data_IF_879274971390
#
_entry.id   IF_879274971390
#
_cell.length_a   1.000
_cell.length_b   1.000
_cell.length_c   1.000
_cell.angle_alpha   90.00
_cell.angle_beta   90.00
_cell.angle_gamma   90.00
#
_symmetry.space_group_name_H-M   'P 1'
#
loop_
_entity.id
_entity.type
_entity.pdbx_description
1 polymer ?
#
# COMPACT_ATOMS: atom_id res chain seq x y z
N UNK A 1 23.06 -2.57 -6.41
CA UNK A 1 23.20 -3.28 -4.62
C UNK A 1 23.91 -4.53 -4.37
N UNK A 2 24.28 -4.47 -3.51
CA UNK A 2 24.88 -6.02 -3.18
C UNK A 2 24.14 -6.83 -2.61
N UNK A 3 24.46 -8.26 -2.97
CA UNK A 3 23.48 -8.87 -2.65
C UNK A 3 23.59 -9.27 -1.32
N UNK A 4 22.20 -9.65 -0.21
CA UNK A 4 22.17 -9.13 1.15
C UNK A 4 22.36 -10.89 1.49
N UNK A 5 23.03 -11.03 2.34
CA UNK A 5 23.65 -12.43 2.49
C UNK A 5 22.98 -13.16 3.88
N UNK A 6 22.27 -14.23 3.70
CA UNK A 6 21.26 -15.11 4.74
C UNK A 6 21.76 -14.56 6.31
N UNK A 7 23.19 -14.28 6.71
CA UNK A 7 23.55 -14.09 7.64
C UNK A 7 23.72 -12.41 7.93
N UNK A 8 23.43 -11.43 6.76
CA UNK A 8 23.35 -10.09 7.03
C UNK A 8 21.80 -9.74 7.89
N UNK A 9 20.91 -10.78 6.86
CA UNK A 9 19.33 -10.66 7.70
C UNK A 9 19.24 -11.62 8.81
N UNK A 10 19.66 -12.23 9.08
CA UNK A 10 19.99 -12.85 10.74
C UNK A 10 20.27 -12.02 11.43
N UNK A 11 21.78 -11.51 11.58
CA UNK A 11 22.81 -10.38 12.19
C UNK A 11 21.66 -9.13 12.58
N UNK A 12 21.26 -8.42 11.36
CA UNK A 12 20.24 -7.53 11.70
C UNK A 12 18.91 -7.26 12.91
N UNK A 13 18.27 -9.12 12.78
CA UNK A 13 17.52 -8.96 13.80
C UNK A 13 18.07 -9.75 15.04
N UNK A 14 19.55 -9.98 15.46
CA UNK A 14 19.92 -10.48 16.59
C UNK A 14 20.43 -9.77 17.21
N UNK A 15 21.40 -8.46 16.39
CA UNK A 15 22.63 -8.07 17.14
C UNK A 15 21.59 -6.73 17.92
N UNK A 16 22.09 -6.50 19.18
CA UNK A 16 21.66 -5.43 20.23
C UNK A 16 20.36 -5.99 20.85
N UNK A 17 19.23 -5.37 20.40
CA UNK A 17 18.14 -6.07 21.28
C UNK A 17 17.40 -6.22 19.83
N UNK A 18 16.97 -7.75 20.31
CA UNK A 18 16.22 -8.59 19.50
C UNK A 18 15.13 -8.15 18.92
N UNK A 19 14.73 -8.31 18.20
CA UNK A 19 13.31 -7.78 16.74
C UNK A 19 13.58 -6.62 16.53
N UNK A 20 12.78 -6.00 16.36
CA UNK A 20 12.65 -4.78 15.37
C UNK A 20 12.04 -3.61 15.75
N UNK A 21 11.03 -3.76 16.85
CA UNK A 21 10.09 -2.61 17.79
C UNK A 21 10.36 -3.07 19.02
N UNK A 22 10.12 -1.79 19.63
CA UNK A 22 9.96 -1.41 21.12
C UNK A 22 8.69 -0.36 21.43
N UNK A 23 8.57 -1.07 22.58
CA UNK A 23 7.84 -0.11 23.10
C UNK A 23 7.98 1.45 23.96
N UNK A 24 7.57 2.38 23.97
CA UNK A 24 8.88 3.77 24.57
C UNK A 24 7.58 4.86 24.60
N UNK A 25 7.81 5.22 26.13
CA UNK A 25 7.00 6.19 26.95
C UNK A 25 6.86 7.72 26.06
N UNK A 26 5.49 8.14 25.32
CA UNK A 26 5.83 9.92 24.94
C UNK A 26 5.41 10.76 25.79
N UNK A 27 5.51 10.55 26.72
CA UNK A 27 5.37 11.24 28.11
C UNK A 27 6.23 11.26 29.02
N UNK A 28 7.32 12.13 29.72
CA UNK A 28 8.12 11.91 30.49
C UNK A 28 7.81 11.47 32.15
N UNK A 29 8.54 10.81 32.66
CA UNK A 29 8.47 9.97 34.05
C UNK A 29 9.34 10.05 34.98
N UNK A 30 9.65 10.93 35.09
CA UNK A 30 11.08 11.41 35.55
C UNK A 30 11.03 12.22 36.95
N UNK A 31 9.76 12.16 37.27
CA UNK A 31 9.57 13.02 38.71
C UNK A 31 8.08 12.05 39.50
N UNK A 32 7.88 12.32 41.03
CA UNK A 32 6.80 12.13 41.30
C UNK A 32 5.60 12.66 40.85
N UNK A 33 5.10 13.73 40.28
CA UNK A 33 3.99 14.28 39.72
C UNK A 33 4.18 13.44 38.00
N UNK A 34 4.89 13.24 37.65
CA UNK A 34 4.63 12.99 35.94
C UNK A 34 4.21 11.13 36.51
N UNK A 35 4.50 10.52 37.74
CA UNK A 35 3.71 9.47 37.88
C UNK A 35 2.81 9.35 38.81
N UNK A 36 2.26 10.32 39.32
CA UNK A 36 1.15 10.78 39.98
C UNK A 36 -0.04 10.71 38.56
N UNK A 37 0.39 11.61 37.24
CA UNK A 37 -0.41 12.01 36.39
C UNK A 37 -0.24 10.20 34.93
N UNK A 38 0.83 9.91 35.37
CA UNK A 38 0.68 8.59 34.03
C UNK A 38 0.43 7.63 34.76
N UNK A 39 0.06 7.52 36.09
CA UNK A 39 -1.00 5.99 36.96
C UNK A 39 -1.45 6.86 37.95
N UNK A 40 -1.85 6.36 39.16
CA UNK A 40 -2.63 6.25 40.31
C UNK A 40 -2.11 7.72 40.67
N UNK A 41 -2.86 8.89 41.59
CA UNK A 41 -4.39 9.00 41.67
C UNK A 41 -4.51 9.02 40.02
N UNK A 42 -3.82 10.07 39.15
CA UNK A 42 -4.01 11.19 37.97
C UNK A 42 -4.81 10.30 37.12
N UNK A 43 -4.61 9.00 36.64
CA UNK A 43 -5.23 8.27 35.61
C UNK A 43 -6.84 8.12 35.74
N UNK A 44 -7.32 8.23 36.72
CA UNK A 44 -8.26 7.96 37.11
C UNK A 44 -9.55 9.12 36.05
N UNK A 45 -8.63 10.52 35.91
CA UNK A 45 -9.04 11.54 35.10
C UNK A 45 -9.84 11.16 33.52
N UNK A 46 -9.19 10.63 33.13
CA UNK A 46 -9.12 10.51 31.84
C UNK A 46 -10.08 9.00 31.67
N UNK A 47 -10.13 8.13 32.18
CA UNK A 47 -11.02 7.05 32.57
C UNK A 47 -12.48 7.27 32.58
N UNK A 48 -12.69 8.40 33.68
CA UNK A 48 -13.73 8.72 33.92
C UNK A 48 -14.31 9.75 32.94
N UNK A 49 -13.48 10.47 32.01
CA UNK A 49 -13.43 11.47 31.06
C UNK A 49 -14.36 10.60 29.93
N UNK A 50 -13.56 9.37 29.43
CA UNK A 50 -14.25 8.57 28.55
C UNK A 50 -15.61 7.40 28.84
N UNK A 51 -15.69 7.58 30.15
CA UNK A 51 -16.78 6.82 30.79
C UNK A 51 -17.88 7.53 30.24
N UNK A 52 -17.44 8.82 30.81
CA UNK A 52 -18.73 9.94 30.52
C UNK A 52 -18.97 9.94 28.58
N UNK A 53 -17.95 10.19 27.87
CA UNK A 53 -18.16 10.39 26.60
C UNK A 53 -16.94 9.60 26.07
N UNK A 54 -17.73 8.21 25.70
CA UNK A 54 -16.10 7.11 24.97
C UNK A 54 -15.55 8.16 23.35
N UNK A 55 -16.06 9.10 22.76
CA UNK A 55 -15.32 9.44 22.05
C UNK A 55 -13.76 10.33 22.35
N UNK A 56 -13.89 10.55 23.86
CA UNK A 56 -12.62 11.23 24.43
C UNK A 56 -11.55 10.13 24.68
N UNK A 57 -11.35 9.10 24.47
CA UNK A 57 -10.73 7.75 23.94
C UNK A 57 -9.59 8.07 22.76
N UNK A 58 -10.13 9.02 21.48
CA UNK A 58 -9.43 9.90 20.56
C UNK A 58 -8.10 10.85 21.27
N UNK A 59 -8.71 11.39 22.01
CA UNK A 59 -7.75 12.19 23.15
C UNK A 59 -7.23 12.15 24.04
N UNK A 60 -7.84 11.17 25.20
CA UNK A 60 -6.57 10.83 26.12
C UNK A 60 -5.56 9.34 25.91
N UNK A 61 -6.18 8.84 24.64
CA UNK A 61 -5.12 7.01 24.62
C UNK A 61 -4.40 7.38 22.94
N UNK A 62 -3.47 6.36 22.80
CA UNK A 62 -2.68 5.98 21.42
C UNK A 62 -3.86 5.78 20.63
N UNK A 63 -5.17 4.94 20.99
CA UNK A 63 -6.26 4.26 20.27
C UNK A 63 -6.31 5.04 18.70
N UNK A 64 -6.24 6.40 18.49
CA UNK A 64 -6.74 7.31 17.29
C UNK A 64 -4.76 7.21 16.45
N UNK A 65 -3.74 6.74 16.84
CA UNK A 65 -2.72 6.51 16.02
C UNK A 65 -1.85 5.02 15.97
N UNK A 66 -3.10 4.23 16.91
CA UNK A 66 -2.74 2.73 16.79
C UNK A 66 -3.07 1.68 15.98
N UNK A 67 -2.28 1.14 14.87
CA UNK A 67 -3.05 -0.03 14.58
C UNK A 67 -2.60 -1.07 14.81
N UNK A 68 -3.45 -2.45 14.75
CA UNK A 68 -3.00 -3.82 14.83
C UNK A 68 -2.71 -4.33 13.36
N UNK A 69 -1.48 -4.99 13.54
CA UNK A 69 -1.10 -6.04 12.20
C UNK A 69 -1.08 -7.04 12.84
N UNK A 70 -2.45 -7.59 12.06
CA UNK A 70 -3.22 -9.17 12.36
C UNK A 70 -3.00 -10.26 11.34
N UNK A 71 -1.55 -11.29 12.24
CA UNK A 71 -1.99 -12.37 11.00
C UNK A 71 -2.01 -14.02 11.62
N UNK A 72 -2.38 -15.20 11.21
CA UNK A 72 -2.45 -16.54 11.79
C UNK A 72 -0.74 -17.42 10.80
N UNK A 73 -0.40 -16.89 10.28
CA UNK A 73 0.77 -16.95 9.71
C UNK A 73 0.31 -18.55 8.41
N UNK A 74 -0.71 -17.75 8.32
CA UNK A 74 -0.69 -19.15 6.68
C UNK A 74 -0.58 -19.13 5.58
N UNK A 75 0.31 -17.49 5.00
CA UNK A 75 0.33 -17.50 3.88
C UNK A 75 1.40 -16.27 3.91
N UNK A 76 2.51 -16.77 4.64
CA UNK A 76 3.82 -15.54 4.91
C UNK A 76 4.92 -15.50 3.50
N UNK A 77 4.38 -14.62 2.84
CA UNK A 77 5.26 -14.15 2.02
C UNK A 77 5.05 -15.58 0.61
N UNK A 78 5.63 -15.74 0.14
CA UNK A 78 6.15 -16.99 -0.40
C UNK A 78 6.26 -18.03 0.18
N UNK A 79 6.68 -18.36 1.32
CA UNK A 79 6.71 -19.69 1.91
C UNK A 79 5.39 -20.59 2.34
N UNK A 80 4.18 -19.54 2.64
CA UNK A 80 3.00 -20.48 2.45
C UNK A 80 2.56 -20.37 4.00
N UNK A 81 1.73 -21.52 4.62
CA UNK A 81 1.26 -21.53 6.23
C UNK A 81 3.01 -22.32 6.56
N UNK A 82 3.33 -21.34 7.53
CA UNK A 82 4.49 -21.29 8.49
C UNK A 82 4.08 -20.99 9.65
N UNK A 83 3.30 -20.60 10.24
CA UNK A 83 2.68 -20.28 11.38
C UNK A 83 2.70 -19.37 12.29
N UNK A 84 2.27 -19.30 13.25
CA UNK A 84 2.22 -17.37 13.13
C UNK A 84 3.86 -17.25 14.65
N UNK A 85 4.19 -18.28 14.95
CA UNK A 85 5.72 -17.30 15.52
C UNK A 85 6.32 -17.31 14.58
N UNK A 86 6.70 -18.05 13.34
CA UNK A 86 7.80 -17.84 11.84
C UNK A 86 6.70 -16.42 10.82
N UNK A 87 6.07 -16.16 11.59
CA UNK A 87 4.97 -14.62 10.54
C UNK A 87 5.75 -13.61 11.22
N UNK A 88 6.32 -14.05 12.51
CA UNK A 88 6.82 -12.13 13.41
C UNK A 88 7.44 -11.60 13.08
N UNK A 89 8.96 -11.69 12.77
CA UNK A 89 9.70 -11.21 11.62
C UNK A 89 9.33 -10.30 10.68
N UNK A 90 7.93 -10.93 10.00
CA UNK A 90 7.52 -10.20 9.05
C UNK A 90 6.24 -8.77 9.45
N UNK A 91 5.89 -9.48 10.51
CA UNK A 91 4.79 -8.28 10.80
C UNK A 91 5.46 -6.92 11.62
N UNK A 92 6.53 -7.63 12.54
CA UNK A 92 7.16 -6.36 13.18
C UNK A 92 7.92 -5.35 12.16
N UNK A 93 8.45 -6.14 10.61
CA UNK A 93 8.86 -5.28 9.64
C UNK A 93 7.64 -4.36 9.54
N UNK A 94 6.16 -4.75 9.25
CA UNK A 94 5.27 -3.65 8.81
C UNK A 94 5.05 -2.62 9.77
N UNK A 95 5.56 -3.06 10.83
CA UNK A 95 4.89 -2.16 12.08
C UNK A 95 6.49 -0.91 11.85
N UNK A 96 7.25 -1.16 11.75
CA UNK A 96 9.07 -0.52 11.29
C UNK A 96 8.26 0.50 10.21
N UNK A 97 7.67 -0.19 8.90
CA UNK A 97 7.17 0.60 7.72
C UNK A 97 6.01 1.69 7.99
N UNK A 98 5.44 1.56 8.59
CA UNK A 98 4.13 2.23 9.41
C UNK A 98 4.46 3.24 10.26
N UNK A 99 5.34 3.05 11.02
CA UNK A 99 6.15 3.97 11.72
C UNK A 99 6.93 5.15 11.11
N UNK A 100 8.08 4.46 10.23
CA UNK A 100 8.87 5.42 9.19
C UNK A 100 8.13 5.90 8.60
N UNK A 101 6.97 5.70 7.16
CA UNK A 101 6.73 6.43 6.47
C UNK A 101 5.22 7.21 6.92
N UNK A 102 4.70 7.00 7.84
CA UNK A 102 3.28 7.67 8.20
C UNK A 102 3.17 7.85 10.14
N UNK A 103 4.15 7.88 10.53
CA UNK A 103 4.22 7.61 12.32
C UNK A 103 3.21 7.05 12.56
N UNK A 104 2.93 5.69 12.32
CA UNK A 104 1.70 5.08 12.78
C UNK A 104 2.23 4.43 13.51
N UNK A 105 1.48 4.00 15.25
CA UNK A 105 2.35 3.23 16.13
C UNK A 105 1.78 1.84 15.83
N UNK A 106 2.73 0.80 15.94
CA UNK A 106 1.73 -0.77 15.81
C UNK A 106 1.91 -1.58 17.01
N UNK A 107 1.11 -2.41 17.09
CA UNK A 107 1.20 -3.62 17.81
C UNK A 107 0.57 -4.43 16.59
N UNK A 108 1.90 -5.33 16.24
CA UNK A 108 2.06 -7.14 15.33
C UNK A 108 1.26 -8.11 16.59
N UNK A 109 0.52 -8.92 15.87
CA UNK A 109 -0.39 -9.87 16.68
C UNK A 109 -0.43 -11.18 15.76
N UNK A 110 0.30 -11.82 16.34
CA UNK A 110 0.16 -13.39 15.65
C UNK A 110 -0.53 -14.21 16.36
N UNK A 111 -1.45 -14.08 15.73
CA UNK A 111 -2.75 -15.33 16.17
C UNK A 111 -2.79 -16.20 16.06
N UNK A 112 -2.53 -17.78 17.06
CA UNK A 112 -2.84 -19.22 16.86
C UNK A 112 -3.95 -19.67 16.66
N UNK A 113 -4.54 -18.69 15.44
CA UNK A 113 -6.58 -19.44 15.70
C UNK A 113 -6.05 -19.88 14.36
N UNK A 114 -6.29 -21.02 14.09
CA UNK A 114 -6.72 -21.43 12.33
C UNK A 114 -8.21 -21.65 11.62
N UNK A 115 -8.96 -21.77 12.60
CA UNK A 115 -10.12 -21.42 12.41
C UNK A 115 -10.71 -19.72 12.28
N UNK A 116 -11.41 -19.26 10.82
CA UNK A 116 -11.54 -18.63 10.78
C UNK A 116 -12.56 -17.69 11.52
N UNK A 117 -13.75 -18.19 12.03
CA UNK A 117 -14.21 -17.71 13.07
C UNK A 117 -13.86 -17.45 14.41
N UNK A 118 -13.47 -18.09 14.58
CA UNK A 118 -12.15 -17.99 16.02
C UNK A 118 -11.17 -16.92 16.08
N UNK A 119 -10.32 -16.93 14.16
CA UNK A 119 -9.84 -15.90 14.36
C UNK A 119 -10.58 -14.48 14.66
N UNK A 120 -12.23 -13.97 13.20
CA UNK A 120 -13.01 -12.81 13.47
C UNK A 120 -13.10 -12.69 15.00
N UNK A 121 -13.98 -13.55 16.27
CA UNK A 121 -13.75 -13.39 17.23
C UNK A 121 -12.46 -12.67 18.28
N UNK A 122 -11.36 -12.96 17.90
CA UNK A 122 -10.36 -12.88 18.46
C UNK A 122 -9.92 -11.26 18.45
N UNK A 123 -9.88 -10.74 16.80
CA UNK A 123 -9.79 -9.58 16.49
C UNK A 123 -11.18 -8.92 16.33
N UNK A 124 -12.11 -9.02 16.38
CA UNK A 124 -13.15 -8.56 16.92
C UNK A 124 -13.22 -7.43 18.49
N UNK A 125 -12.82 -8.21 19.50
CA UNK A 125 -12.54 -8.28 20.71
C UNK A 125 -11.64 -7.27 20.80
N UNK A 126 -10.57 -6.81 20.14
CA UNK A 126 -9.50 -5.67 19.81
C UNK A 126 -10.23 -4.77 19.86
N UNK A 127 -11.53 -4.22 18.97
CA UNK A 127 -11.51 -3.19 18.64
C UNK A 127 -11.41 -2.04 19.33
N UNK A 128 -11.69 -2.17 20.38
CA UNK A 128 -11.77 -0.71 21.61
C UNK A 128 -10.15 -0.55 21.81
N UNK A 129 -9.38 -1.51 21.45
CA UNK A 129 -7.62 -0.60 21.76
C UNK A 129 -7.23 -0.16 20.40
N UNK A 130 -7.51 -0.63 19.73
CA UNK A 130 -7.06 -0.39 17.82
C UNK A 130 -7.65 0.93 17.32
N UNK A 131 -7.54 1.90 16.71
CA UNK A 131 -7.83 2.90 15.78
C UNK A 131 -8.24 2.37 14.66
N UNK A 132 -7.72 1.12 13.65
CA UNK A 132 -7.37 0.54 12.72
C UNK A 132 -6.94 -1.05 13.13
N UNK A 133 -7.20 -2.17 12.07
CA UNK A 133 -6.55 -3.41 11.82
C UNK A 133 -6.00 -3.35 10.49
N UNK A 134 -5.08 -3.70 10.49
CA UNK A 134 -4.35 -4.27 9.16
C UNK A 134 -4.32 -5.70 9.14
N UNK A 135 -4.77 -6.60 7.97
CA UNK A 135 -4.77 -8.09 7.75
C UNK A 135 -3.60 -8.30 7.15
N UNK A 136 -3.02 -9.13 7.83
CA UNK A 136 -0.97 -10.11 6.74
C UNK A 136 -1.18 -11.20 6.84
N UNK A 137 -0.73 -11.74 5.35
CA UNK A 137 -0.51 -12.93 5.13
C UNK A 137 -1.74 -13.72 5.43
N UNK A 138 -2.64 -13.96 5.70
CA UNK A 138 -3.98 -15.11 5.78
C UNK A 138 -4.36 -15.59 4.22
N UNK A 139 -4.09 -16.96 4.28
CA UNK A 139 -4.09 -17.57 3.58
C UNK A 139 -5.76 -17.08 2.44
N UNK A 140 -6.19 -17.71 1.44
CA UNK A 140 -7.50 -17.42 0.91
C UNK A 140 -7.77 -19.29 0.55
N UNK A 141 -9.05 -19.43 0.72
CA UNK A 141 -10.39 -18.27 0.84
C UNK A 141 -10.89 -17.65 2.03
N UNK A 142 -9.91 -18.04 3.27
CA UNK A 142 -10.68 -17.52 4.15
C UNK A 142 -10.23 -16.04 4.39
N UNK A 143 -8.80 -15.73 4.02
CA UNK A 143 -8.56 -14.20 4.09
C UNK A 143 -10.36 -13.36 3.76
N UNK A 144 -10.80 -14.01 2.74
CA UNK A 144 -12.13 -13.04 2.16
C UNK A 144 -12.65 -12.86 3.52
N UNK A 145 -13.56 -13.93 3.49
CA UNK A 145 -14.64 -14.36 4.49
C UNK A 145 -14.18 -13.56 5.72
N UNK A 146 -13.14 -13.53 6.15
CA UNK A 146 -12.19 -12.74 7.94
C UNK A 146 -12.31 -10.80 7.50
N UNK A 147 -11.97 -10.59 6.42
CA UNK A 147 -11.56 -9.31 6.22
C UNK A 147 -13.59 -9.16 6.17
N UNK A 148 -14.43 -9.68 5.51
CA UNK A 148 -16.28 -9.21 5.19
C UNK A 148 -16.37 -9.21 6.36
N UNK A 149 -16.42 -10.01 7.53
CA UNK A 149 -16.95 -10.36 8.88
C UNK A 149 -16.60 -9.02 9.68
N UNK A 150 -15.30 -8.95 9.64
CA UNK A 150 -14.48 -7.88 10.28
C UNK A 150 -14.92 -6.40 10.05
N UNK A 151 -15.06 -6.05 8.56
CA UNK A 151 -15.34 -4.77 8.00
C UNK A 151 -16.71 -4.70 8.37
N UNK A 152 -17.81 -5.73 8.48
CA UNK A 152 -19.18 -5.75 8.90
C UNK A 152 -19.36 -5.54 10.48
N UNK A 153 -18.41 -6.10 11.11
CA UNK A 153 -19.19 -5.90 12.75
C UNK A 153 -18.11 -4.70 12.98
N UNK A 154 -16.97 -4.24 12.60
CA UNK A 154 -15.98 -3.09 13.55
C UNK A 154 -16.48 -1.87 13.06
N UNK A 155 -15.97 -1.03 13.97
CA UNK A 155 -16.48 0.48 13.08
C UNK A 155 -15.05 1.12 13.47
N UNK A 156 -14.41 0.64 13.25
CA UNK A 156 -12.84 1.24 12.63
C UNK A 156 -12.34 0.38 11.31
N UNK A 157 -11.65 1.43 10.90
CA UNK A 157 -10.79 0.40 9.28
C UNK A 157 -10.33 -0.96 9.47
N UNK A 158 -10.85 -2.04 8.93
CA UNK A 158 -10.34 -2.96 8.49
C UNK A 158 -9.76 -3.17 6.89
N UNK A 159 -8.62 -3.76 6.91
CA UNK A 159 -7.84 -3.72 5.25
C UNK A 159 -6.91 -4.88 5.32
N UNK A 160 -7.07 -5.80 4.39
CA UNK A 160 -6.21 -6.51 4.39
C UNK A 160 -5.23 -6.17 2.98
N UNK A 161 -3.49 -5.88 3.38
CA UNK A 161 -3.04 -5.59 2.79
C UNK A 161 -2.54 -5.93 1.26
N UNK A 162 -2.29 -7.57 1.46
CA UNK A 162 -2.20 -8.60 0.35
C UNK A 162 -3.23 -8.47 -0.71
N UNK A 163 -4.51 -7.83 -0.50
CA UNK A 163 -5.82 -8.18 -1.50
C UNK A 163 -5.44 -6.27 -1.86
N UNK A 164 -5.89 -5.52 -1.00
CA UNK A 164 -6.01 -3.97 -1.53
C UNK A 164 -4.62 -3.37 -1.44
N UNK A 165 -4.04 -3.85 -0.79
CA UNK A 165 -2.45 -2.96 -1.23
C UNK A 165 -2.03 -3.09 -2.55
N UNK A 166 -1.68 -4.56 -2.55
CA UNK A 166 -1.48 -4.86 -3.96
C UNK A 166 -1.91 -3.99 -5.13
N UNK A 167 -3.66 -4.29 -4.61
CA UNK A 167 -4.37 -3.94 -5.88
C UNK A 167 -4.73 -2.41 -5.98
N UNK A 168 -4.55 -1.31 -4.70
CA UNK A 168 -4.26 -0.04 -5.15
C UNK A 168 -2.85 0.60 -5.89
N UNK A 169 -1.70 -0.16 -5.22
CA UNK A 169 -0.23 -0.24 -5.86
C UNK A 169 -0.54 -0.36 -7.61
N UNK A 170 -0.61 -1.98 -8.29
CA UNK A 170 -0.72 -2.23 -9.01
C UNK A 170 -2.00 -1.82 -10.22
N UNK A 171 -3.16 -0.54 -9.42
CA UNK A 171 -3.73 0.03 -10.33
C UNK A 171 -3.16 1.70 -10.46
N UNK A 172 -2.13 2.16 -9.72
CA UNK A 172 -1.70 3.52 -9.64
C UNK A 172 -0.98 3.18 -10.84
N UNK A 173 -0.14 2.14 -10.96
CA UNK A 173 0.57 1.87 -11.89
C UNK A 173 0.15 1.44 -13.37
N UNK A 174 -1.12 0.75 -13.44
CA UNK A 174 -1.73 0.32 -14.64
C UNK A 174 -2.63 2.01 -14.90
N UNK A 175 -2.90 2.78 -14.20
CA UNK A 175 -3.17 4.42 -15.00
C UNK A 175 -2.22 5.08 -15.77
N UNK A 176 -0.57 5.06 -15.47
CA UNK A 176 0.10 5.43 -15.64
C UNK A 176 0.92 4.66 -17.34
N UNK A 177 0.67 2.81 -16.81
CA UNK A 177 1.19 2.43 -17.89
C UNK A 177 -0.11 2.57 -19.21
N UNK A 178 -1.03 2.72 -18.80
CA UNK A 178 -2.42 2.60 -20.07
C UNK A 178 -2.13 4.19 -20.51
N UNK A 179 -2.09 5.11 -19.93
CA UNK A 179 -1.47 6.70 -20.22
C UNK A 179 -0.51 6.62 -21.07
N UNK A 180 0.55 5.90 -21.27
CA UNK A 180 1.68 6.13 -21.79
C UNK A 180 2.00 4.90 -22.91
N UNK A 181 1.02 3.90 -22.99
CA UNK A 181 0.86 3.20 -24.34
C UNK A 181 -0.34 3.54 -24.87
N UNK A 182 -0.98 4.53 -24.51
CA UNK A 182 -2.01 5.51 -25.73
C UNK A 182 -3.16 4.37 -25.62
N UNK A 183 -3.61 3.33 -24.43
CA UNK A 183 -4.67 2.77 -23.87
C UNK A 183 -5.50 2.99 -22.99
N UNK A 184 -7.21 2.59 -23.65
CA UNK A 184 -8.50 3.11 -22.79
C UNK A 184 -8.45 1.54 -21.80
N UNK A 185 -8.49 2.09 -20.77
CA UNK A 185 -8.98 1.37 -19.93
C UNK A 185 -10.27 -0.02 -19.88
N UNK A 186 -11.58 0.89 -20.83
CA UNK A 186 -13.08 0.23 -21.01
C UNK A 186 -12.41 -0.94 -22.14
N UNK A 187 -11.14 -0.97 -22.96
CA UNK A 187 -11.19 -1.73 -24.07
C UNK A 187 -9.86 -3.09 -23.57
N UNK A 188 -9.25 -2.54 -22.61
CA UNK A 188 -7.84 -3.50 -22.10
C UNK A 188 -8.30 -4.91 -22.36
N UNK A 189 -7.48 -5.95 -22.82
CA UNK A 189 -7.72 -6.99 -22.49
C UNK A 189 -6.32 -7.59 -21.23
N UNK A 190 -7.03 -7.49 -20.36
CA UNK A 190 -6.05 -8.02 -19.50
C UNK A 190 -6.02 -9.82 -19.06
N UNK A 191 -5.14 -10.53 -18.86
CA UNK A 191 -4.99 -11.54 -18.67
C UNK A 191 -4.25 -11.76 -17.29
N UNK A 192 -5.08 -12.38 -15.72
CA UNK A 192 -4.72 -12.02 -14.53
C UNK A 192 -4.43 -13.76 -14.35
N UNK A 193 -2.64 -14.22 -14.16
CA UNK A 193 -2.01 -14.84 -13.83
C UNK A 193 -2.30 -15.52 -12.07
N UNK A 194 -2.47 -16.58 -11.96
CA UNK A 194 -3.46 -16.76 -10.24
C UNK A 194 -5.03 -16.07 -10.06
N UNK A 195 -5.38 -16.71 -9.49
CA UNK A 195 -6.80 -16.79 -8.69
C UNK A 195 -7.04 -16.63 -7.02
N UNK A 196 -5.92 -15.87 -6.39
CA UNK A 196 -5.68 -16.12 -5.16
C UNK A 196 -6.35 -14.82 -4.15
N UNK A 197 -5.67 -14.58 -2.99
CA UNK A 197 -6.49 -13.12 -2.80
C UNK A 197 -6.25 -11.90 -3.44
N UNK A 198 -4.98 -11.76 -3.57
CA UNK A 198 -4.22 -10.47 -4.71
C UNK A 198 -4.93 -10.49 -5.86
N UNK A 199 -4.97 -11.55 -6.69
CA UNK A 199 -5.17 -11.73 -8.04
C UNK A 199 -6.72 -10.91 -8.52
N UNK A 200 -7.87 -11.78 -7.19
CA UNK A 200 -9.11 -11.40 -7.35
C UNK A 200 -9.41 -9.71 -7.00
N UNK A 201 -8.92 -9.45 -6.35
CA UNK A 201 -8.69 -7.97 -5.59
C UNK A 201 -8.05 -7.25 -6.33
N UNK A 202 -7.29 -7.10 -7.12
CA UNK A 202 -6.59 -6.49 -7.87
C UNK A 202 -7.87 -6.40 -9.10
N UNK A 203 -8.18 -7.56 -9.73
CA UNK A 203 -8.84 -7.43 -11.06
C UNK A 203 -10.54 -6.99 -10.69
N UNK A 204 -11.04 -7.09 -9.45
CA UNK A 204 -12.07 -6.15 -9.08
C UNK A 204 -11.76 -4.56 -8.53
N UNK A 205 -10.74 -4.80 -8.39
CA UNK A 205 -10.35 -3.18 -8.20
C UNK A 205 -9.60 -2.69 -9.94
N UNK A 206 -9.22 -3.16 -10.55
CA UNK A 206 -9.13 -2.75 -11.68
C UNK A 206 -10.48 -2.60 -12.60
N UNK A 207 -11.56 -3.39 -12.63
CA UNK A 207 -12.48 -3.03 -12.85
C UNK A 207 -13.37 -1.33 -11.82
N UNK A 208 -13.08 -1.54 -10.99
CA UNK A 208 -13.54 -0.09 -10.18
C UNK A 208 -12.83 1.16 -10.48
N UNK A 209 -11.63 0.53 -11.34
CA UNK A 209 -10.77 1.73 -12.35
C UNK A 209 -11.62 1.69 -13.75
N UNK A 210 -12.11 1.06 -14.06
CA UNK A 210 -12.84 1.40 -15.79
C UNK A 210 -12.67 0.41 -16.41
N UNK A 211 -11.71 -0.77 -16.33
CA UNK A 211 -11.34 -2.11 -16.90
C UNK A 211 -12.71 -3.17 -16.99
N UNK A 212 -13.52 -3.20 -18.37
CA UNK A 212 -14.65 -3.70 -18.59
C UNK A 212 -14.15 -5.47 -18.03
N UNK A 213 -15.34 -6.15 -16.79
CA UNK A 213 -15.17 -7.58 -16.61
C UNK A 213 -14.76 -8.46 -17.46
N UNK A 214 -15.59 -7.84 -18.59
CA UNK A 214 -15.39 -9.49 -20.02
C UNK A 214 -14.59 -9.40 -20.08
N UNK A 215 -13.51 -8.34 -20.32
CA UNK A 215 -12.23 -8.28 -20.68
C UNK A 215 -10.84 -9.03 -19.99
N UNK A 216 -11.46 -9.48 -18.99
CA UNK A 216 -10.42 -10.14 -18.10
C UNK A 216 -10.55 -11.48 -17.85
N UNK A 217 -9.52 -12.12 -18.43
CA UNK A 217 -9.42 -13.36 -18.32
C UNK A 217 -8.38 -13.85 -17.14
N UNK A 218 -8.67 -14.96 -16.17
CA UNK A 218 -8.34 -15.24 -14.79
C UNK A 218 -7.67 -16.64 -15.47
N UNK A 219 -6.66 -16.79 -14.97
CA UNK A 219 -5.75 -18.49 -14.95
C UNK A 219 -5.56 -18.99 -14.07
N UNK A 220 -6.01 -20.13 -13.58
CA UNK A 220 -5.68 -20.42 -11.98
C UNK A 220 -4.96 -22.09 -11.91
N UNK A 221 -4.47 -22.58 -11.19
CA UNK A 221 -3.50 -23.99 -11.36
C UNK A 221 -4.25 -24.80 -12.65
N UNK A 222 -5.31 -24.97 -12.75
CA UNK A 222 -6.58 -26.23 -13.33
C UNK A 222 -6.22 -25.34 -14.74
N UNK A 223 -6.16 -24.09 -15.37
CA UNK A 223 -6.27 -23.34 -16.64
C UNK A 223 -6.77 -22.09 -16.11
N UNK A 224 -7.66 -21.68 -17.47
CA UNK A 224 -8.57 -20.59 -18.25
C UNK A 224 -9.76 -21.00 -16.82
N UNK A 225 -10.15 -19.51 -16.41
CA UNK A 225 -11.23 -19.78 -15.40
C UNK A 225 -12.46 -19.26 -17.08
N UNK A 226 -13.19 -20.61 -17.56
CA UNK A 226 -14.12 -20.12 -18.30
C UNK A 226 -15.46 -20.35 -17.25
N UNK A 227 -16.54 -20.29 -18.25
CA UNK A 227 -17.94 -20.83 -18.34
C UNK A 227 -18.35 -22.28 -18.24
N UNK A 228 -17.48 -23.10 -19.01
CA UNK A 228 -17.62 -24.61 -18.84
C UNK A 228 -16.76 -25.29 -18.04
N UNK A 229 -16.40 -24.42 -17.04
CA UNK A 229 -15.98 -25.23 -16.13
C UNK A 229 -16.72 -25.52 -14.65
N UNK A 230 -17.27 -26.95 -14.00
CA UNK A 230 -17.67 -26.62 -13.07
C UNK A 230 -17.38 -26.95 -11.54
N UNK A 231 -16.09 -27.03 -11.41
CA UNK A 231 -15.05 -26.89 -10.37
C UNK A 231 -14.55 -25.49 -9.80
N UNK A 232 -15.35 -24.70 -10.26
CA UNK A 232 -15.18 -23.25 -9.97
C UNK A 232 -16.04 -22.58 -8.65
N UNK A 233 -14.67 -22.08 -7.23
CA UNK A 233 -15.77 -21.11 -6.15
C UNK A 233 -16.58 -20.18 -6.56
N UNK A 234 -17.45 -19.94 -5.95
CA UNK A 234 -18.41 -18.51 -5.92
C UNK A 234 -17.66 -17.46 -6.65
N UNK A 235 -16.58 -17.21 -5.63
CA UNK A 235 -15.42 -15.86 -6.01
C UNK A 235 -14.96 -15.87 -7.71
N UNK A 236 -14.58 -16.98 -8.00
CA UNK A 236 -13.82 -17.52 -8.98
C UNK A 236 -15.02 -17.24 -10.42
N UNK A 237 -16.27 -17.75 -10.02
CA UNK A 237 -17.28 -17.63 -10.57
C UNK A 237 -17.61 -16.26 -11.63
N UNK A 238 -17.42 -15.11 -10.59
CA UNK A 238 -17.69 -14.00 -11.80
C UNK A 238 -16.24 -13.19 -12.15
N UNK A 239 -15.54 -14.48 -12.26
CA UNK A 239 -14.20 -14.29 -13.74
C UNK A 239 -14.40 -15.47 -14.91
N UNK A 240 -15.67 -16.08 -14.68
CA UNK A 240 -15.55 -16.72 -15.87
C UNK A 240 -16.34 -16.16 -17.06
N UNK A 241 -15.35 -16.41 -18.01
CA UNK A 241 -15.55 -15.92 -19.69
C UNK A 241 -15.90 -16.91 -20.19
N UNK A 242 -16.89 -16.66 -21.57
CA UNK A 242 -16.99 -17.61 -22.58
C UNK A 242 -15.63 -17.59 -23.64
N UNK A 243 -14.75 -18.15 -23.36
CA UNK A 243 -13.82 -18.35 -24.31
C UNK A 243 -13.62 -19.52 -24.59
N UNK A 244 -12.54 -19.77 -25.91
CA UNK A 244 -12.16 -21.46 -26.25
C UNK A 244 -10.36 -21.28 -25.98
N UNK A 245 -9.91 -20.05 -25.00
CA UNK A 245 -8.60 -20.45 -24.31
C UNK A 245 -8.49 -21.27 -23.31
N UNK A 246 -7.45 -21.99 -23.13
CA UNK A 246 -7.45 -22.94 -21.90
C UNK A 246 -6.24 -22.96 -21.08
N UNK A 247 -5.16 -22.68 -21.82
CA UNK A 247 -3.53 -22.19 -21.23
C UNK A 247 -3.51 -20.35 -20.94
N UNK A 248 -2.54 -20.46 -20.48
CA UNK A 248 -2.14 -18.89 -20.03
C UNK A 248 -1.59 -19.01 -21.60
N UNK A 249 -1.13 -19.43 -22.40
CA UNK A 249 -0.11 -19.19 -23.71
C UNK A 249 -1.48 -18.52 -24.68
N UNK A 250 -2.39 -19.16 -24.42
CA UNK A 250 -3.78 -19.19 -25.23
C UNK A 250 -4.37 -17.58 -24.95
N UNK A 251 -4.32 -17.44 -23.76
CA UNK A 251 -5.28 -16.10 -23.41
C UNK A 251 -4.30 -14.98 -23.54
N UNK A 252 -2.78 -14.87 -23.05
CA UNK A 252 -2.05 -14.00 -23.28
C UNK A 252 -1.48 -13.52 -25.13
N UNK A 253 -2.26 -14.43 -26.17
CA UNK A 253 -2.29 -14.11 -27.44
C UNK A 253 -3.11 -12.75 -27.58
N UNK A 254 -2.96 -11.70 -27.82
CA UNK A 254 -3.22 -10.37 -28.11
C UNK A 254 -3.64 -9.70 -27.27
N UNK A 255 -3.52 -9.80 -25.55
CA UNK A 255 -3.71 -9.70 -24.75
C UNK A 255 -3.00 -8.29 -24.41
N UNK A 256 -3.54 -7.20 -23.98
CA UNK A 256 -2.66 -5.66 -23.93
C UNK A 256 -2.47 -5.64 -22.78
N UNK A 257 -2.51 -6.72 -21.26
CA UNK A 257 -1.80 -6.47 -19.97
C UNK A 257 -1.56 -8.03 -19.48
N UNK A 258 -1.06 -7.88 -18.74
CA UNK A 258 -0.83 -9.27 -18.39
C UNK A 258 -0.35 -8.79 -16.59
N UNK A 259 -1.11 -9.45 -15.53
CA UNK A 259 -0.82 -9.06 -14.56
C UNK A 259 -0.81 -10.46 -13.87
N UNK A 260 0.64 -10.75 -13.45
CA UNK A 260 1.01 -11.88 -12.73
C UNK A 260 0.74 -11.91 -10.89
N UNK A 261 0.28 -12.38 -10.37
CA UNK A 261 -0.08 -12.66 -8.99
C UNK A 261 0.20 -14.38 -8.28
N UNK A 262 1.02 -14.99 -9.27
CA UNK A 262 0.91 -16.66 -8.79
C UNK A 262 2.34 -17.15 -8.68
N UNK A 263 2.66 -18.16 -9.17
CA UNK A 263 3.88 -19.04 -9.17
C UNK A 263 5.37 -18.03 -10.33
N UNK A 264 6.11 -17.83 -9.42
CA UNK A 264 7.58 -17.55 -10.18
C UNK A 264 7.76 -18.62 -11.60
N UNK A 265 8.13 -18.05 -12.93
CA UNK A 265 8.03 -19.00 -13.92
C UNK A 265 7.20 -19.64 -14.63
N UNK A 266 5.94 -18.87 -14.49
CA UNK A 266 5.33 -19.87 -15.47
C UNK A 266 4.73 -18.90 -16.90
N UNK A 267 5.92 -17.40 -16.94
CA UNK A 267 5.51 -17.00 -18.70
C UNK A 267 7.06 -17.02 -19.20
N UNK A 268 6.69 -17.86 -20.50
CA UNK A 268 7.71 -17.55 -21.31
C UNK A 268 8.43 -16.35 -22.55
N UNK A 269 9.45 -16.21 -22.64
CA UNK A 269 9.37 -14.75 -23.87
C UNK A 269 8.63 -14.77 -25.02
N UNK A 270 8.61 -16.04 -25.20
CA UNK A 270 7.76 -16.62 -26.26
C UNK A 270 6.42 -16.12 -26.41
N UNK A 271 5.96 -16.96 -25.57
CA UNK A 271 4.33 -16.20 -25.13
C UNK A 271 3.97 -14.62 -25.22
N UNK A 272 5.07 -13.99 -24.32
CA UNK A 272 4.96 -12.62 -24.12
C UNK A 272 5.09 -11.91 -25.31
N UNK A 273 5.49 -12.39 -26.54
CA UNK A 273 5.91 -12.07 -28.23
C UNK A 273 4.66 -12.51 -28.95
N UNK A 274 3.71 -13.12 -28.63
CA UNK A 274 2.16 -13.21 -28.63
C UNK A 274 1.28 -12.21 -28.11
N UNK A 275 1.71 -11.28 -27.52
CA UNK A 275 0.45 -10.29 -27.13
C UNK A 275 0.79 -9.12 -27.91
N UNK A 276 -0.43 -7.92 -27.48
CA UNK A 276 -0.84 -6.65 -28.59
C UNK A 276 0.38 -6.27 -28.13
N UNK A 277 0.26 -5.28 -29.88
CA UNK A 277 1.48 -3.96 -29.30
C UNK A 277 1.48 -3.15 -28.31
N UNK A 278 2.62 -2.83 -27.13
CA UNK A 278 3.24 -1.81 -26.53
C UNK A 278 2.35 -2.69 -25.24
N UNK A 279 2.48 -3.69 -25.39
CA UNK A 279 1.79 -4.38 -23.61
C UNK A 279 2.03 -3.57 -22.72
N UNK A 280 1.48 -3.83 -21.38
CA UNK A 280 1.71 -3.72 -20.09
C UNK A 280 2.02 -5.06 -19.31
N UNK A 281 2.85 -5.49 -18.96
CA UNK A 281 3.35 -6.73 -18.22
C UNK A 281 3.69 -6.35 -16.89
N UNK A 282 3.01 -6.81 -15.61
CA UNK A 282 3.04 -6.55 -14.10
C UNK A 282 3.30 -7.82 -13.78
N UNK A 283 4.68 -8.52 -13.50
CA UNK A 283 4.70 -9.88 -13.08
C UNK A 283 5.25 -9.74 -11.30
N UNK A 284 4.40 -9.82 -10.86
CA UNK A 284 4.33 -9.15 -9.58
C UNK A 284 4.91 -10.63 -7.96
N UNK A 285 4.91 -11.73 -8.97
CA UNK A 285 5.80 -12.76 -8.06
C UNK A 285 6.92 -12.56 -7.26
N UNK A 286 6.83 -12.91 -5.57
CA UNK A 286 7.92 -13.11 -5.24
C UNK A 286 8.46 -14.52 -4.58
N UNK A 287 9.23 -14.38 -4.70
CA UNK A 287 10.65 -13.87 -4.98
C UNK A 287 11.33 -13.63 -6.48
N UNK A 288 10.65 -14.85 -6.98
CA UNK A 288 10.95 -14.68 -8.35
C UNK A 288 9.70 -14.20 -8.98
N UNK A 289 10.06 -13.87 -10.15
CA UNK A 289 8.76 -13.03 -11.14
C UNK A 289 8.08 -14.07 -12.13
N UNK A 290 7.24 -14.30 -12.33
CA UNK A 290 6.45 -14.86 -13.67
C UNK A 290 6.99 -15.38 -14.62
N UNK A 291 7.67 -14.09 -15.24
CA UNK A 291 8.51 -13.98 -15.92
C UNK A 291 9.89 -13.06 -16.09
N UNK A 292 11.06 -13.54 -16.26
CA UNK A 292 12.13 -12.60 -15.70
C UNK A 292 11.93 -10.88 -16.44
N UNK A 293 12.59 -10.21 -16.03
CA UNK A 293 12.15 -8.49 -16.26
C UNK A 293 13.20 -8.23 -17.47
N UNK A 294 14.30 -8.67 -17.67
CA UNK A 294 15.01 -8.43 -19.17
C UNK A 294 14.54 -9.42 -19.58
N UNK A 295 13.91 -10.69 -19.93
CA UNK A 295 13.49 -11.62 -20.79
C UNK A 295 12.61 -11.01 -21.10
N UNK A 296 10.89 -10.32 -20.35
CA UNK A 296 9.96 -9.60 -20.68
C UNK A 296 10.28 -8.82 -21.64
N UNK A 297 11.48 -7.73 -21.62
CA UNK A 297 11.84 -6.63 -22.59
C UNK A 297 12.59 -6.93 -23.77
N UNK A 298 13.22 -8.31 -23.70
CA UNK A 298 14.11 -8.94 -24.77
C UNK A 298 12.60 -9.23 -25.67
N UNK A 299 11.95 -9.91 -24.90
CA UNK A 299 10.54 -10.87 -26.06
C UNK A 299 9.89 -9.34 -26.45
N UNK A 300 9.84 -8.02 -25.67
CA UNK A 300 8.66 -7.38 -26.13
C UNK A 300 9.41 -5.70 -25.62
N UNK A 301 10.53 -5.05 -26.41
CA UNK A 301 10.95 -3.66 -26.13
C UNK A 301 9.88 -2.98 -25.96
N UNK A 302 8.94 -3.03 -26.63
CA UNK A 302 8.15 -2.05 -26.72
C UNK A 302 7.06 -1.71 -25.56
N UNK A 303 7.19 -2.92 -24.60
CA UNK A 303 6.16 -3.51 -22.93
C UNK A 303 6.72 -1.98 -22.04
N UNK A 304 5.78 -1.89 -21.53
CA UNK A 304 5.82 -1.37 -19.84
C UNK A 304 6.20 -2.47 -19.34
N UNK A 305 7.04 -2.67 -18.63
CA UNK A 305 7.39 -3.91 -16.98
C UNK A 305 7.37 -3.26 -15.96
N UNK A 306 6.75 -3.89 -15.21
CA UNK A 306 6.85 -3.62 -13.85
C UNK A 306 6.94 -5.30 -12.87
N UNK A 307 7.87 -5.03 -11.61
CA UNK A 307 7.73 -6.66 -10.70
C UNK A 307 7.51 -6.20 -9.16
N UNK A 308 7.39 -6.99 -8.26
CA UNK A 308 7.50 -7.00 -6.78
C UNK A 308 8.81 -6.29 -6.57
N UNK A 309 9.88 -6.85 -7.34
CA UNK A 309 11.66 -6.55 -7.09
C UNK A 309 12.19 -4.94 -6.72
N UNK A 310 12.85 -4.56 -6.17
CA UNK A 310 13.49 -3.33 -5.89
C UNK A 310 14.62 -2.95 -6.73
N UNK A 311 15.35 -4.10 -7.81
CA UNK A 311 16.42 -3.98 -8.74
C UNK A 311 15.83 -3.62 -10.05
N UNK A 312 14.56 -3.74 -10.08
CA UNK A 312 14.07 -3.33 -11.33
C UNK A 312 13.34 -2.01 -11.84
N UNK A 313 13.39 -1.36 -12.49
CA UNK A 313 12.51 -0.40 -12.64
C UNK A 313 10.71 -0.55 -12.59
N UNK A 314 10.06 0.45 -12.07
CA UNK A 314 8.98 0.00 -11.79
C UNK A 314 8.50 -1.13 -10.46
N UNK A 315 9.21 -0.56 -10.01
CA UNK A 315 8.56 -1.52 -8.41
C UNK A 315 6.86 -1.47 -7.92
N UNK A 316 6.37 -2.43 -7.63
CA UNK A 316 4.78 -2.06 -7.49
C UNK A 316 5.47 -3.10 -6.32
N UNK A 317 5.29 -2.67 -5.04
CA UNK A 317 5.07 -2.69 -3.83
C UNK A 317 3.84 -1.88 -3.03
N UNK A 318 3.70 -3.23 -1.51
CA UNK A 318 2.32 -2.54 -0.91
C UNK A 318 3.07 -1.26 0.01
N UNK A 319 4.28 -1.01 -0.04
CA UNK A 319 5.35 -0.20 0.85
C UNK A 319 4.04 1.46 0.54
N UNK A 320 4.14 1.57 -0.63
CA UNK A 320 3.66 2.69 -1.23
C UNK A 320 1.99 3.04 -0.91
N UNK A 321 1.45 1.90 -0.33
CA UNK A 321 0.21 1.83 -0.52
C UNK A 321 -0.23 1.71 1.36
N UNK A 322 -0.77 0.80 2.04
CA UNK A 322 -0.95 0.48 3.49
C UNK A 322 -0.62 1.69 4.26
N UNK A 323 0.58 2.32 4.56
CA UNK A 323 1.10 3.32 5.53
C UNK A 323 0.18 4.88 5.04
N UNK A 324 0.26 5.32 4.25
CA UNK A 324 -0.50 6.47 3.75
C UNK A 324 -2.04 6.27 3.53
N UNK A 325 -2.83 4.93 3.03
CA UNK A 325 -4.39 4.73 3.47
C UNK A 325 -4.38 4.74 4.79
N UNK A 326 -3.56 4.19 6.00
CA UNK A 326 -4.44 4.35 7.23
C UNK A 326 -4.08 5.78 7.46
N UNK A 327 -2.78 6.19 7.14
CA UNK A 327 -2.63 7.68 7.91
C UNK A 327 -3.55 8.91 7.47
N UNK A 328 -4.40 8.66 6.17
CA UNK A 328 -5.56 9.51 5.46
C UNK A 328 -6.93 9.08 6.41
N UNK A 329 -6.90 7.26 7.04
CA UNK A 329 -8.17 6.40 7.66
C UNK A 329 -8.36 7.20 9.04
N UNK A 330 -6.98 7.58 8.86
CA UNK A 330 -6.96 7.37 10.98
C UNK A 330 -6.95 8.91 11.45
N UNK A 331 -6.72 9.57 10.42
CA UNK A 331 -6.73 11.19 11.00
C UNK A 331 -8.15 11.97 11.01
N UNK A 332 -9.05 11.11 9.44
CA UNK A 332 -10.24 11.33 10.07
C UNK A 332 -11.37 10.35 10.75
N UNK A 333 -10.58 9.57 11.41
CA UNK A 333 -11.75 9.06 12.38
C UNK A 333 -12.46 7.50 11.66
N UNK A 334 -12.00 7.79 10.15
CA UNK A 334 -12.79 7.02 9.30
C UNK A 334 -13.26 5.62 9.87
N UNK A 335 -14.70 4.99 9.84
CA UNK A 335 -14.89 3.69 10.02
C UNK A 335 -14.77 2.37 8.95
N UNK A 336 -14.42 2.62 8.04
CA UNK A 336 -14.14 1.88 7.15
C UNK A 336 -12.97 1.87 6.17
N UNK A 337 -12.40 1.27 5.22
CA UNK A 337 -11.31 2.05 4.22
C UNK A 337 -12.25 1.50 3.05
N UNK A 338 -13.04 2.44 2.07
CA UNK A 338 -13.87 2.53 1.40
C UNK A 338 -13.53 1.96 -0.34
N UNK A 339 -13.85 1.86 -0.77
CA UNK A 339 -13.79 1.65 -2.65
C UNK A 339 -13.00 3.16 -3.37
N UNK A 340 -14.15 4.35 -3.02
CA UNK A 340 -13.37 5.41 -3.20
C UNK A 340 -12.22 5.76 -2.42
N UNK A 341 -12.22 5.38 -1.63
CA UNK A 341 -10.51 6.04 -1.02
C UNK A 341 -9.45 4.90 -1.44
N UNK A 342 -9.48 3.67 -1.60
CA UNK A 342 -9.05 3.42 -2.68
C UNK A 342 -8.48 3.60 -4.02
N UNK A 343 -9.69 4.26 -4.59
CA UNK A 343 -9.30 4.67 -6.28
C UNK A 343 -8.62 5.84 -5.37
N UNK A 344 -9.24 6.87 -4.80
CA UNK A 344 -8.21 7.82 -4.28
C UNK A 344 -6.77 8.23 -4.17
N UNK A 345 -6.03 6.65 -3.19
CA UNK A 345 -4.69 6.91 -3.11
C UNK A 345 -3.84 6.30 -3.92
N UNK A 346 -4.90 5.28 -5.50
CA UNK A 346 -3.95 4.72 -6.90
C UNK A 346 -4.35 6.34 -7.40
N UNK A 347 -4.86 6.97 -8.10
CA UNK A 347 -4.78 8.24 -8.72
C UNK A 347 -3.77 8.95 -8.13
N UNK A 348 -3.80 9.18 -6.90
CA UNK A 348 -2.79 10.10 -6.30
C UNK A 348 -1.34 9.50 -5.98
N UNK A 349 -1.15 8.38 -6.08
CA UNK A 349 0.29 7.50 -6.16
C UNK A 349 0.43 7.82 -8.14
N UNK A 350 -0.56 7.75 -8.47
CA UNK A 350 -0.34 7.98 -10.39
C UNK A 350 0.17 9.17 -10.89
N UNK A 351 -0.48 10.06 -9.73
CA UNK A 351 -0.69 11.50 -10.21
C UNK A 351 0.93 12.08 -9.91
N UNK A 352 1.50 11.53 -8.61
CA UNK A 352 2.64 12.07 -7.96
C UNK A 352 3.82 11.47 -8.90
N UNK A 353 3.24 10.36 -9.40
CA UNK A 353 4.56 10.06 -10.13
C UNK A 353 4.63 10.70 -11.76
N UNK A 354 3.92 11.41 -11.78
CA UNK A 354 3.98 13.16 -13.12
C UNK A 354 4.68 13.47 -12.90
N UNK A 355 5.25 13.87 -11.09
CA UNK A 355 5.49 15.52 -10.76
C UNK A 355 7.29 14.96 -11.08
N UNK A 356 7.87 16.12 -11.17
CA UNK A 356 8.84 16.22 -10.97
C UNK A 356 9.70 15.72 -9.94
N UNK A 357 10.79 15.08 -9.53
CA UNK A 357 10.95 14.15 -8.91
C UNK A 357 12.03 14.77 -7.88
N UNK A 358 11.87 15.26 -6.68
CA UNK A 358 12.85 15.77 -6.07
C UNK A 358 14.53 15.07 -6.03
N UNK A 359 15.51 16.32 -5.56
CA UNK A 359 16.52 15.55 -5.89
C UNK A 359 16.90 14.72 -4.35
N UNK A 360 16.50 15.00 -3.32
CA UNK A 360 16.54 13.75 -2.20
C UNK A 360 16.26 12.79 -2.40
N UNK A 361 14.80 12.73 -3.39
CA UNK A 361 14.78 11.29 -3.48
C UNK A 361 15.75 10.52 -4.92
N UNK A 362 16.47 11.41 -5.62
CA UNK A 362 17.17 10.36 -6.64
C UNK A 362 18.77 10.35 -5.70
N UNK A 363 19.35 11.15 -5.06
CA UNK A 363 20.12 10.69 -3.66
C UNK A 363 20.12 9.79 -3.41
N UNK A 364 18.84 9.61 -2.47
CA UNK A 364 18.27 8.26 -1.95
C UNK A 364 18.97 7.11 -2.74
N UNK A 365 18.27 7.44 -4.11
CA UNK A 365 18.41 5.75 -4.88
C UNK A 365 20.05 5.92 -5.94
N UNK A 366 20.42 7.20 -5.79
CA UNK A 366 21.68 7.14 -6.87
C UNK A 366 21.32 6.99 -8.10
N UNK A 367 20.08 7.83 -8.24
CA UNK A 367 19.60 7.49 -9.61
C UNK A 367 18.22 8.58 -10.06
N UNK A 368 18.39 9.18 -11.44
CA UNK A 368 17.06 10.29 -11.70
C UNK A 368 16.20 9.13 -12.11
N UNK A 369 15.19 10.46 -11.67
CA UNK A 369 13.63 9.97 -12.13
C UNK A 369 12.95 10.74 -13.05
N UNK A 370 12.23 9.69 -14.03
CA UNK A 370 11.05 10.86 -14.78
C UNK A 370 10.65 10.27 -15.38
N UNK A 371 9.12 10.99 -15.16
CA UNK A 371 8.15 10.49 -15.79
C UNK A 371 7.80 9.61 -16.69
N UNK A 372 7.67 8.16 -17.31
CA UNK A 372 7.83 7.09 -18.64
C UNK A 372 7.77 6.07 -18.34
N UNK A 373 8.28 4.93 -19.52
CA UNK A 373 8.12 3.44 -19.25
C UNK A 373 9.07 2.82 -18.18
N UNK A 374 9.96 3.78 -17.67
CA UNK A 374 10.70 2.88 -16.76
C UNK A 374 10.64 3.63 -15.12
N UNK A 375 9.31 4.59 -14.87
CA UNK A 375 9.16 5.39 -14.02
C UNK A 375 7.66 5.52 -13.85
N UNK A 376 6.84 4.94 -13.56
CA UNK A 376 5.05 5.03 -13.53
C UNK A 376 4.69 4.93 -12.10
N UNK A 377 5.36 4.85 -11.22
CA UNK A 377 4.88 5.07 -9.76
C UNK A 377 6.28 5.37 -9.44
N UNK A 378 5.88 6.20 -7.95
CA UNK A 378 7.05 6.86 -7.17
C UNK A 378 7.59 5.92 -6.53
N UNK A 379 8.72 5.96 -5.63
CA UNK A 379 9.66 5.46 -5.31
C UNK A 379 8.96 5.58 -3.22
N UNK A 380 9.43 4.29 -2.91
CA UNK A 380 8.80 4.24 -1.47
C UNK A 380 9.22 5.65 -0.69
N UNK A 381 10.92 5.75 -1.01
CA UNK A 381 11.63 6.97 0.22
C UNK A 381 11.37 8.49 -0.63
N UNK A 382 10.64 8.58 -1.25
CA UNK A 382 9.55 9.45 -1.72
C UNK A 382 8.59 9.80 -0.46
N UNK A 383 9.71 11.34 -0.28
CA UNK A 383 8.74 11.76 1.36
C UNK A 383 6.81 12.26 1.04
N UNK A 384 7.07 12.20 -0.08
CA UNK A 384 5.50 13.60 -0.90
C UNK A 384 4.41 12.31 -1.19
N UNK A 385 4.81 10.77 -0.83
CA UNK A 385 3.67 10.23 -1.00
C UNK A 385 2.65 10.29 0.18
N UNK A 386 3.52 10.92 1.31
CA UNK A 386 2.28 10.89 2.86
C UNK A 386 1.46 12.09 2.57
N UNK A 387 1.67 13.19 1.88
CA UNK A 387 1.25 14.12 1.67
C UNK A 387 0.72 14.33 0.65
N UNK A 388 0.36 13.27 -0.05
CA UNK A 388 -0.28 12.87 -1.48
C UNK A 388 -1.35 12.52 -1.08
N UNK A 389 -1.16 10.86 -0.42
CA UNK A 389 -2.09 9.76 -0.66
C UNK A 389 -2.94 9.92 0.21
N UNK A 390 -2.10 10.54 1.51
CA UNK A 390 -3.17 10.56 2.91
C UNK A 390 -4.27 11.36 2.64
N UNK A 391 -3.78 12.56 2.14
CA UNK A 391 -4.65 13.76 1.99
C UNK A 391 -5.86 13.22 1.12
N UNK A 392 -5.70 12.51 -0.17
CA UNK A 392 -6.58 12.27 -1.00
C UNK A 392 -7.67 10.97 -0.17
N UNK A 393 -6.75 9.68 0.34
CA UNK A 393 -7.40 9.35 0.92
C UNK A 393 -8.59 9.97 2.13
N UNK A 394 -8.16 10.92 2.98
CA UNK A 394 -9.06 11.39 3.94
C UNK A 394 -10.37 12.09 3.36
N UNK A 395 -9.53 13.15 2.16
CA UNK A 395 -11.10 13.58 1.40
C UNK A 395 -11.82 12.60 0.95
N UNK A 396 -11.75 11.30 0.68
CA UNK A 396 -12.63 10.81 -0.31
C UNK A 396 -13.54 9.86 0.86
N UNK A 397 -12.69 9.38 1.97
CA UNK A 397 -13.74 9.05 3.30
C UNK A 397 -14.79 10.07 3.85
N UNK A 398 -14.76 11.26 4.42
CA UNK A 398 -15.45 12.60 3.96
C UNK A 398 -16.20 12.69 2.83
N UNK A 399 -15.94 12.66 1.80
CA UNK A 399 -17.01 12.72 0.77
C UNK A 399 -17.64 11.19 0.38
N UNK A 400 -17.28 9.94 0.70
CA UNK A 400 -18.45 8.68 1.12
C UNK A 400 -18.80 8.73 2.38
N UNK A 401 -18.61 9.56 3.02
CA UNK A 401 -19.26 9.57 4.23
C UNK A 401 -18.86 8.45 5.82
N UNK A 402 -17.88 8.08 5.44
CA UNK A 402 -17.08 7.04 6.30
C UNK A 402 -16.38 7.82 7.54
N UNK A 403 -15.93 8.98 7.27
CA UNK A 403 -15.01 10.02 7.95
C UNK A 403 -15.58 10.35 9.68
N UNK A 404 -15.40 10.09 9.99
CA UNK A 404 -16.61 10.28 11.96
C UNK A 404 -15.53 11.63 12.49
N UNK A 405 -14.32 12.10 12.46
CA UNK A 405 -13.62 12.95 12.91
C UNK A 405 -13.64 14.65 11.79
N UNK A 406 -13.28 15.80 12.24
CA UNK A 406 -13.10 17.30 11.53
C UNK A 406 -11.88 16.47 10.29
N UNK A 407 -12.15 17.41 9.10
CA UNK A 407 -11.92 17.59 8.12
C UNK A 407 -10.80 19.18 7.54
N UNK A 408 -9.88 19.49 7.57
CA UNK A 408 -9.33 20.45 7.02
C UNK A 408 -8.21 19.81 6.09
N UNK A 409 -8.08 19.77 4.78
CA UNK A 409 -7.48 20.02 3.52
C UNK A 409 -6.44 20.12 4.40
N UNK A 410 -6.51 21.72 3.98
CA UNK A 410 -5.11 22.70 3.88
C UNK A 410 -4.43 22.50 5.28
N UNK A 411 -4.94 22.48 6.58
CA UNK A 411 -4.27 22.41 7.89
C UNK A 411 -3.91 20.55 7.51
N UNK A 412 -4.53 19.98 7.36
CA UNK A 412 -4.03 18.56 7.23
C UNK A 412 -3.07 18.48 6.41
N UNK A 413 -2.86 18.28 5.02
CA UNK A 413 -1.46 18.76 4.80
C UNK A 413 -0.19 19.41 4.81
N UNK A 414 -0.54 20.52 5.40
CA UNK A 414 0.76 21.44 6.73
C UNK A 414 1.12 20.09 7.79
N UNK A 415 -0.10 19.98 8.59
CA UNK A 415 0.69 19.34 9.63
C UNK A 415 1.36 17.76 8.97
N UNK A 416 1.16 17.01 7.92
CA UNK A 416 1.98 15.69 7.81
C UNK A 416 3.42 16.08 7.11
N UNK A 417 3.75 17.44 6.48
CA UNK A 417 4.81 18.11 6.06
C UNK A 417 5.84 18.39 7.53
N UNK A 418 5.02 18.55 8.38
CA UNK A 418 5.86 18.76 9.75
C UNK A 418 6.44 17.70 10.81
N UNK A 419 5.42 16.26 9.83
CA UNK A 419 5.67 15.03 10.42
C UNK A 419 7.26 14.32 10.01
N UNK A 420 7.13 15.05 8.41
CA UNK A 420 8.68 14.47 7.74
C UNK A 420 9.65 15.38 8.49
N UNK A 421 9.96 16.64 8.93
CA UNK A 421 11.16 16.83 9.55
C UNK A 421 11.59 18.51 8.99
N UNK A 422 10.84 18.06 7.62
CA UNK A 422 10.84 19.60 6.13
C UNK A 422 10.39 20.38 6.61
N UNK A 423 11.63 21.64 7.27
CA UNK A 423 11.27 22.68 7.84
C UNK A 423 11.19 22.80 9.14
N UNK A 424 11.77 23.28 9.96
CA UNK A 424 11.30 23.84 11.65
C UNK A 424 10.08 24.55 11.57
N UNK A 425 9.32 24.59 12.44
CA UNK A 425 7.86 25.27 12.55
C UNK A 425 8.51 26.50 12.45
N UNK A 426 9.75 27.19 12.44
CA UNK A 426 10.44 28.74 12.43
C UNK A 426 10.52 28.74 11.16
N UNK A 427 11.32 28.00 10.28
CA UNK A 427 11.69 28.32 8.87
C UNK A 427 10.00 28.48 8.06
N UNK A 428 9.39 28.17 8.50
CA UNK A 428 7.86 28.34 8.05
C UNK A 428 6.88 29.47 8.13
N UNK A 429 7.22 30.28 9.70
CA UNK A 429 7.17 31.51 10.29
C UNK A 429 8.16 32.54 9.14
N UNK A 430 9.13 32.36 8.61
CA UNK A 430 9.92 33.25 7.73
C UNK A 430 9.14 33.23 6.62
N UNK A 431 8.93 32.38 5.87
CA UNK A 431 8.32 31.75 4.66
C UNK A 431 6.86 32.53 4.30
N UNK A 432 6.09 31.85 5.44
CA UNK A 432 4.83 32.76 5.49
C UNK A 432 4.71 34.51 5.54
N UNK A 433 5.99 35.12 6.42
CA UNK A 433 5.83 36.16 6.74
C UNK A 433 7.01 36.98 5.24
N UNK A 434 7.37 36.26 4.44
CA UNK A 434 7.87 36.67 2.75
C UNK A 434 7.00 36.74 2.04
N UNK A 435 5.74 35.63 2.18
CA UNK A 435 4.64 35.81 1.39
C UNK A 435 3.70 36.87 1.66
N UNK A 436 3.71 37.39 2.72
CA UNK A 436 2.74 38.74 2.93
C UNK A 436 3.44 39.68 2.24
N UNK A 437 4.76 39.47 2.63
CA UNK A 437 5.40 40.66 1.59
C UNK A 437 6.85 40.54 0.48
N UNK A 438 6.04 40.40 -0.66
CA UNK A 438 6.85 39.10 -1.79
C UNK A 438 8.02 40.47 -2.39
N UNK A 439 9.49 40.10 -2.20
CA UNK A 439 10.41 40.65 -2.43
C UNK A 439 10.76 40.00 -4.02
N UNK A 440 11.45 41.16 -4.96
CA UNK A 440 12.20 40.36 -6.11
C UNK A 440 13.55 39.52 -5.41
N UNK A 441 14.09 38.83 -6.15
CA UNK A 441 15.31 37.96 -5.85
C UNK A 441 15.92 37.68 -7.23
N UNK A 442 17.05 38.27 -7.58
CA UNK A 442 17.77 37.72 -8.51
C UNK A 442 18.78 36.89 -8.24
N UNK A 443 18.10 35.84 -8.61
CA UNK A 443 19.39 34.60 -9.12
C UNK A 443 20.65 34.66 -9.95
N UNK A 444 21.89 34.62 -10.07
CA UNK A 444 22.96 35.29 -10.66
C UNK A 444 23.14 33.67 -11.69
N UNK A 445 22.65 32.93 -11.03
CA UNK A 445 23.72 31.51 -11.33
C UNK A 445 22.20 30.92 -12.65
N UNK A 446 22.26 31.74 -13.80
CA UNK A 446 21.51 31.32 -14.51
C UNK A 446 21.93 29.93 -15.62
N UNK A 447 22.34 29.26 -14.98
CA UNK A 447 23.34 28.22 -16.10
C UNK A 447 22.83 27.21 -14.72
N UNK A 448 23.00 27.61 -13.45
CA UNK A 448 22.53 26.18 -12.50
C UNK A 448 21.16 25.87 -12.63
N UNK A 449 21.63 24.53 -12.94
CA UNK A 449 19.94 23.83 -12.83
C UNK A 449 19.05 24.06 -11.96
N UNK A 450 19.22 23.91 -10.19
CA UNK A 450 19.25 24.27 -9.45
C UNK A 450 18.18 25.56 -9.15
N UNK A 451 19.08 26.32 -9.65
CA UNK A 451 18.29 27.94 -10.28
C UNK A 451 17.09 27.99 -11.00
N UNK A 452 17.36 27.55 -11.99
CA UNK A 452 16.57 27.34 -13.36
C UNK A 452 15.58 26.71 -12.70
N UNK A 453 15.57 25.49 -11.86
CA UNK A 453 13.82 24.62 -11.62
C UNK A 453 13.45 25.99 -10.18
N UNK A 454 14.20 26.00 -9.53
CA UNK A 454 13.44 27.47 -8.24
C UNK A 454 12.98 28.61 -9.09
N UNK A 455 13.57 28.89 -10.17
CA UNK A 455 12.80 30.19 -11.39
C UNK A 455 11.39 29.62 -11.97
N UNK A 456 11.32 28.37 -12.29
CA UNK A 456 10.42 27.62 -12.95
C UNK A 456 9.03 27.57 -12.21
N UNK A 457 9.24 26.88 -10.65
CA UNK A 457 8.41 27.16 -9.97
C UNK A 457 7.56 28.12 -9.09
N UNK A 458 8.69 29.34 -8.79
CA UNK A 458 8.22 30.39 -8.23
C UNK A 458 7.89 31.45 -8.94
#
# INVERSE_FOLDING_TARGET
MSKVRRKDALDYHSQGRPGKIQVVATKPLTSQRDLSLAYSPGVADPCMAIYEDPSQVYAYTARGNLVAVITNGTAVLGLGDIGPLAAKPVMEGKGVLFKKFADIDVFDLELDASDPDRFVECVAALEPTFGGINLEDIKAPESFYIEEKLRARMKIPVFHDDQHGTAIISGAALLNAALLQEKSLASLKVVVSGAGASAIACARFFVSLGVTLANIVMVDSRGVIHTGRSDLTDVKKQFAVETDARTIADALHGADMFLGLSKGGLVTGEMVATMAPRPIIFALANPDPEIGYDEAKLARPDAICATGRSDYDNQVNNVLGFPFVFRGALDVRATAISEPMKIAAARALAELARRDVPQEVELAYGAEFHFGPSYIIPKPFDPRVLYWVAPAVARAAVESGVAAGPFDEDAYVEHLRTLLGQSSAVLRKFVRRAATDPRRVVFPEAEDPRILQACSIL
#
